data_IF_594535001426
#
_entry.id   IF_594535001426
#
_cell.length_a   1.000
_cell.length_b   1.000
_cell.length_c   1.000
_cell.angle_alpha   90.00
_cell.angle_beta   90.00
_cell.angle_gamma   90.00
#
_symmetry.space_group_name_H-M   'P 1'
#
loop_
_entity.id
_entity.type
_entity.pdbx_description
1 polymer ?
#
# COMPACT_ATOMS: atom_id res chain seq x y z
N UNK A 1 17.82 19.35 -7.17
CA UNK A 1 17.66 19.49 -5.49
C UNK A 1 16.02 19.57 -5.31
N UNK A 2 15.68 20.40 -5.58
CA UNK A 2 14.07 20.64 -5.77
C UNK A 2 13.19 19.77 -5.16
N UNK A 3 13.27 19.08 -6.51
CA UNK A 3 11.81 17.83 -7.14
C UNK A 3 12.01 16.66 -5.85
N UNK A 4 13.19 16.22 -5.44
CA UNK A 4 13.03 15.52 -4.20
C UNK A 4 12.36 15.53 -3.01
N UNK A 5 12.27 17.13 -2.98
CA UNK A 5 11.93 17.93 -1.75
C UNK A 5 10.33 17.52 -1.70
N UNK A 6 10.02 18.33 -2.57
CA UNK A 6 8.43 18.09 -3.48
C UNK A 6 7.70 16.73 -3.06
N UNK A 7 8.20 15.90 -4.17
CA UNK A 7 7.94 14.20 -4.02
C UNK A 7 7.68 13.73 -1.99
N UNK A 8 9.25 14.07 -1.24
CA UNK A 8 8.72 14.12 0.11
C UNK A 8 7.82 14.56 0.72
N UNK A 9 7.71 15.97 0.68
CA UNK A 9 6.37 16.32 1.12
C UNK A 9 5.06 16.11 0.89
N UNK A 10 4.98 15.95 -0.50
CA UNK A 10 3.72 15.07 -1.43
C UNK A 10 3.08 13.55 -0.46
N UNK A 11 4.45 13.00 -0.27
CA UNK A 11 4.30 11.58 0.43
C UNK A 11 4.16 11.59 1.59
N UNK A 12 4.56 12.90 2.23
CA UNK A 12 4.28 13.16 3.69
C UNK A 12 2.73 13.15 3.99
N UNK A 13 2.25 14.44 2.82
CA UNK A 13 0.83 15.16 2.91
C UNK A 13 0.03 13.78 2.74
N UNK A 14 0.16 12.46 1.60
CA UNK A 14 -0.76 11.39 1.41
C UNK A 14 -0.94 10.63 2.51
N UNK A 15 0.58 10.50 2.97
CA UNK A 15 0.33 9.59 4.65
C UNK A 15 -0.27 10.13 5.59
N UNK A 16 -0.35 11.39 6.05
CA UNK A 16 -1.06 12.12 7.05
C UNK A 16 -3.14 12.01 6.15
N UNK A 17 -2.81 11.95 5.24
CA UNK A 17 -4.48 11.90 4.67
C UNK A 17 -5.47 10.62 5.11
N UNK A 18 -3.94 9.48 4.51
CA UNK A 18 -4.22 7.86 4.88
C UNK A 18 -4.09 7.40 6.13
N UNK A 19 -3.72 8.55 7.75
CA UNK A 19 -3.47 8.47 9.10
C UNK A 19 -4.69 8.33 9.56
N UNK A 20 -5.38 9.60 8.85
CA UNK A 20 -6.74 10.30 9.33
C UNK A 20 -7.68 10.24 8.87
N UNK A 21 -7.70 8.77 8.07
CA UNK A 21 -8.99 7.86 7.53
C UNK A 21 -9.39 8.49 6.57
N UNK A 22 -9.14 9.54 5.86
CA UNK A 22 -9.30 10.34 4.38
C UNK A 22 -8.01 9.07 2.70
N UNK A 23 -9.16 8.30 2.80
CA UNK A 23 -8.19 7.27 1.87
C UNK A 23 -8.53 7.85 0.56
N UNK A 24 -9.65 8.65 0.21
CA UNK A 24 -9.88 9.29 -0.88
C UNK A 24 -9.01 10.92 -1.21
N UNK A 25 -8.46 11.17 0.10
CA UNK A 25 -7.49 12.41 -0.51
C UNK A 25 -6.21 11.62 -0.39
N UNK A 26 -6.05 10.54 0.16
CA UNK A 26 -4.69 9.86 0.00
C UNK A 26 -4.07 9.52 -1.14
N UNK A 27 -4.97 9.12 -1.94
CA UNK A 27 -4.89 8.43 -3.15
C UNK A 27 -4.95 9.56 -4.05
N UNK A 28 -5.85 10.55 -4.02
CA UNK A 28 -5.47 11.56 -4.71
C UNK A 28 -4.27 12.19 -4.94
N UNK A 29 -3.31 12.52 -3.59
CA UNK A 29 -2.11 12.68 -3.51
C UNK A 29 -1.23 11.73 -4.07
N UNK A 30 -1.43 10.40 -3.68
CA UNK A 30 -0.37 9.38 -4.15
C UNK A 30 -0.40 8.89 -5.54
N UNK A 31 -1.20 9.27 -6.59
CA UNK A 31 -1.32 8.79 -7.54
C UNK A 31 -0.85 9.83 -8.69
N UNK A 32 0.02 11.02 -7.88
CA UNK A 32 0.85 12.30 -8.59
C UNK A 32 2.49 11.30 -8.52
N UNK A 33 2.36 10.48 -7.80
CA UNK A 33 3.97 10.34 -7.07
C UNK A 33 4.44 9.28 -8.27
N UNK A 34 6.03 8.75 -8.25
CA UNK A 34 6.14 7.89 -9.37
C UNK A 34 5.61 6.45 -8.44
N UNK A 35 4.93 6.03 -9.23
CA UNK A 35 4.16 4.75 -8.96
C UNK A 35 5.20 3.64 -8.72
N UNK A 36 7.08 3.54 -8.98
CA UNK A 36 7.59 2.48 -8.78
C UNK A 36 8.74 2.85 -7.57
N UNK A 37 8.08 4.09 -6.77
CA UNK A 37 8.68 4.41 -5.67
C UNK A 37 8.14 3.06 -4.32
N UNK A 38 9.15 2.12 -3.95
CA UNK A 38 8.78 1.42 -3.10
C UNK A 38 7.48 1.94 -1.90
N UNK A 39 8.04 2.92 -1.00
CA UNK A 39 6.82 3.54 0.07
C UNK A 39 5.89 4.06 -0.59
N UNK A 40 5.53 4.34 -1.97
CA UNK A 40 4.28 4.74 -3.01
C UNK A 40 3.75 3.36 -2.95
N UNK A 41 4.00 2.78 -3.51
CA UNK A 41 3.71 1.38 -3.60
C UNK A 41 3.30 0.46 -2.29
N UNK A 42 3.89 0.56 -1.26
CA UNK A 42 3.67 0.38 0.18
C UNK A 42 2.14 0.75 0.66
N UNK A 43 2.07 2.47 0.65
CA UNK A 43 0.87 3.23 1.32
C UNK A 43 -0.18 2.79 0.19
N UNK A 44 -0.31 2.28 -1.30
CA UNK A 44 -1.26 2.16 -1.60
C UNK A 44 -1.74 0.87 -1.39
N UNK A 45 -0.73 -0.56 -1.15
CA UNK A 45 -1.61 -1.58 -0.87
C UNK A 45 -1.88 -1.34 0.83
N UNK A 46 -1.63 -0.69 1.50
CA UNK A 46 -2.36 -0.42 3.09
C UNK A 46 -3.66 0.16 2.58
N UNK A 47 -3.83 1.64 1.83
CA UNK A 47 -4.80 1.78 1.41
C UNK A 47 -5.66 0.88 0.89
N UNK A 48 -5.46 0.32 0.00
CA UNK A 48 -6.38 -0.70 -0.82
C UNK A 48 -6.74 -2.06 0.38
N UNK A 49 -5.93 -2.55 0.89
CA UNK A 49 -5.92 -3.49 2.03
C UNK A 49 -7.56 -2.85 3.01
N UNK A 50 -7.44 -1.56 3.39
CA UNK A 50 -8.33 -0.66 4.13
C UNK A 50 -9.97 -0.75 3.33
N UNK A 51 -9.92 -0.83 1.84
CA UNK A 51 -10.77 -0.50 1.17
C UNK A 51 -11.05 -1.82 0.46
N UNK A 52 -10.78 -2.88 1.61
CA UNK A 52 -10.74 -4.18 1.04
C UNK A 52 -10.86 -5.04 -0.44
N UNK A 53 -9.99 -4.20 -0.88
CA UNK A 53 -9.31 -4.50 -2.38
C UNK A 53 -8.22 -5.01 -2.26
N UNK A 54 -8.21 -6.75 -1.54
CA UNK A 54 -7.33 -7.37 -0.91
C UNK A 54 -6.24 -7.65 -2.04
N UNK A 55 -7.06 -7.94 -3.20
CA UNK A 55 -6.25 -8.97 -4.44
C UNK A 55 -4.94 -7.41 -4.97
N UNK A 56 -5.44 -6.19 -5.27
CA UNK A 56 -4.28 -5.18 -5.74
C UNK A 56 -3.58 -5.16 -4.27
N UNK A 57 -4.05 -5.33 -2.86
CA UNK A 57 -3.13 -5.28 -1.62
C UNK A 57 -1.76 -6.01 -1.95
N UNK A 58 -2.58 -7.50 -2.12
CA UNK A 58 -1.65 -8.82 -2.32
C UNK A 58 -0.64 -8.81 -3.83
N UNK A 59 -1.53 -8.28 -4.83
CA UNK A 59 -0.09 -7.84 -6.02
C UNK A 59 0.70 -6.58 -5.62
N UNK A 60 0.41 -5.67 -4.98
CA UNK A 60 1.50 -4.83 -4.51
C UNK A 60 2.64 -5.14 -4.02
N UNK A 61 1.88 -5.92 -2.74
CA UNK A 61 2.96 -6.84 -1.83
C UNK A 61 3.66 -7.89 -2.44
N UNK A 62 3.61 -8.67 -3.26
CA UNK A 62 4.00 -9.87 -4.22
C UNK A 62 5.16 -9.14 -4.95
N UNK A 63 4.88 -7.54 -5.38
CA UNK A 63 5.68 -6.94 -6.36
C UNK A 63 7.26 -6.39 -5.44
N UNK A 64 6.27 -5.96 -4.30
CA UNK A 64 7.62 -4.96 -3.45
C UNK A 64 8.76 -6.78 -2.78
N UNK A 65 7.81 -7.26 -1.85
CA UNK A 65 8.38 -8.75 -1.90
C UNK A 65 9.91 -9.45 -2.98
N UNK A 66 9.32 -9.25 -4.37
CA UNK A 66 10.41 -9.64 -5.15
C UNK A 66 11.51 -8.94 -5.95
N UNK A 67 11.14 -7.37 -5.54
CA UNK A 67 11.93 -6.32 -6.68
C UNK A 67 12.75 -5.72 -5.31
N UNK A 68 12.23 -5.94 -4.25
CA UNK A 68 13.20 -4.87 -2.88
C UNK A 68 13.59 -5.70 -1.83
N UNK A 69 14.96 -5.98 -1.21
CA UNK A 69 15.52 -6.87 0.33
C UNK A 69 15.87 -5.45 0.48
N UNK A 70 15.23 -5.46 1.79
CA UNK A 70 15.60 -4.15 2.72
C UNK A 70 15.34 -4.22 3.93
N UNK A 71 15.19 -3.62 4.84
CA UNK A 71 15.22 -3.47 6.42
C UNK A 71 13.14 -3.25 6.60
N UNK A 72 12.65 -3.56 5.71
CA UNK A 72 11.17 -3.75 5.68
C UNK A 72 10.87 -4.75 5.54
N UNK A 73 11.38 -5.49 5.20
CA UNK A 73 11.07 -6.97 4.37
C UNK A 73 10.07 -7.87 5.07
N UNK A 74 10.12 -7.66 6.67
CA UNK A 74 9.56 -8.82 7.57
C UNK A 74 8.13 -8.35 7.26
N UNK A 75 8.26 -6.89 7.67
CA UNK A 75 6.89 -6.12 7.50
C UNK A 75 6.10 -6.19 6.39
N UNK A 76 6.43 -6.29 5.59
CA UNK A 76 6.12 -6.92 4.03
C UNK A 76 5.44 -8.23 4.00
N UNK A 77 6.20 -8.59 4.49
CA UNK A 77 5.85 -10.67 4.51
C UNK A 77 4.60 -10.70 5.41
N UNK A 78 5.10 -9.78 6.58
CA UNK A 78 3.71 -9.65 7.40
C UNK A 78 2.35 -9.27 7.20
N UNK A 79 2.73 -8.33 6.48
CA UNK A 79 1.30 -7.63 5.81
C UNK A 79 0.70 -8.54 4.77
N UNK A 80 1.64 -9.49 3.85
CA UNK A 80 1.11 -10.68 2.70
C UNK A 80 0.13 -11.16 3.14
N UNK A 81 0.79 -12.21 4.55
CA UNK A 81 -0.09 -12.87 5.02
C UNK A 81 -1.43 -12.60 5.39
N UNK A 82 -1.14 -11.51 6.40
CA UNK A 82 -2.28 -10.80 6.50
C UNK A 82 -3.40 -10.41 5.52
N UNK A 83 -3.18 -10.16 4.12
CA UNK A 83 -3.76 -10.36 2.75
C UNK A 83 -4.30 -11.51 2.61
N UNK A 84 -3.25 -12.38 2.65
CA UNK A 84 -3.61 -13.77 2.28
C UNK A 84 -5.09 -14.27 3.50
N UNK A 85 -4.90 -14.40 4.03
CA UNK A 85 -5.60 -14.34 5.64
C UNK A 85 -7.08 -13.77 5.02
N UNK A 86 -7.09 -12.48 4.70
CA UNK A 86 -8.43 -11.91 4.25
C UNK A 86 -8.90 -12.22 3.06
N UNK A 87 -8.16 -12.87 1.87
CA UNK A 87 -8.58 -13.33 0.40
C UNK A 87 -9.10 -14.46 1.41
N UNK A 88 -8.71 -15.89 1.51
CA UNK A 88 -9.20 -16.85 2.41
C UNK A 88 -10.24 -16.62 2.79
N UNK A 89 -10.89 -15.86 3.24
CA UNK A 89 -12.22 -15.62 3.93
C UNK A 89 -12.98 -14.96 3.58
N UNK A 90 -12.65 -14.04 2.54
CA UNK A 90 -13.94 -13.40 1.71
C UNK A 90 -14.46 -14.63 0.94
N UNK A 91 -13.22 -15.30 0.41
CA UNK A 91 -13.65 -16.64 -0.38
C UNK A 91 -14.86 -17.73 0.30
N UNK A 92 -14.35 -17.91 1.63
CA UNK A 92 -15.28 -18.52 2.47
C UNK A 92 -16.82 -18.63 2.71
N UNK A 93 -17.25 -16.87 2.76
CA UNK A 93 -17.96 -15.76 2.94
C UNK A 93 -19.06 -15.94 1.39
N UNK A 94 -18.11 -15.80 0.65
CA UNK A 94 -19.27 -15.95 -0.69
C UNK A 94 -19.70 -17.37 -0.77
N UNK A 95 -19.01 -18.52 -0.24
CA UNK A 95 -19.93 -19.66 -0.84
C UNK A 95 -20.38 -20.02 -0.24
N UNK A 96 -20.82 -19.32 1.18
CA UNK A 96 -21.95 -20.17 2.37
C UNK A 96 -23.23 -19.31 2.06
#
# INVERSE_FOLDING_TARGET
MTQKIIEKASFDKAYRFYRNKNDKAAIGVIRKLDQNEPRVMELKAQIAYRMENFEEAMNLLKKLLRTHSDEFDEIRRSNFIAVQARLHSQGFSSRS
#
